data_IF_159758757965
#
_entry.id   IF_159758757965
#
_cell.length_a   1.000
_cell.length_b   1.000
_cell.length_c   1.000
_cell.angle_alpha   90.00
_cell.angle_beta   90.00
_cell.angle_gamma   90.00
#
_symmetry.space_group_name_H-M   'P 1'
#
loop_
_entity.id
_entity.type
_entity.pdbx_description
1 polymer ?
#
# COMPACT_ATOMS: atom_id res chain seq x y z
N UNK A 1 19.62 -25.25 57.77
CA UNK A 1 18.53 -24.98 57.53
C UNK A 1 18.65 -23.82 56.48
N UNK A 2 19.35 -23.55 55.49
CA UNK A 2 17.69 -23.14 54.15
C UNK A 2 17.52 -22.43 54.69
N UNK A 3 17.35 -21.05 53.05
CA UNK A 3 16.89 -21.15 51.88
C UNK A 3 17.52 -19.79 51.39
N UNK A 4 18.74 -19.39 50.55
CA UNK A 4 18.74 -18.51 49.82
C UNK A 4 17.49 -18.61 48.70
N UNK A 5 16.98 -17.50 48.20
CA UNK A 5 16.09 -17.05 47.16
C UNK A 5 16.28 -16.10 46.00
N UNK A 6 17.08 -16.10 45.23
CA UNK A 6 17.09 -15.10 44.40
C UNK A 6 17.63 -15.57 43.43
N UNK A 7 16.73 -15.99 42.10
CA UNK A 7 17.00 -15.58 40.87
C UNK A 7 15.61 -16.23 39.74
N UNK A 8 15.21 -14.97 39.16
CA UNK A 8 13.98 -15.13 38.12
C UNK A 8 14.79 -16.01 37.27
N UNK A 9 13.09 -17.33 36.98
CA UNK A 9 13.68 -18.12 35.71
C UNK A 9 12.58 -17.29 34.90
N UNK A 10 13.55 -16.41 33.87
CA UNK A 10 12.72 -16.26 32.46
C UNK A 10 12.17 -17.85 31.87
N UNK A 11 10.81 -17.20 31.22
CA UNK A 11 9.80 -18.54 30.70
C UNK A 11 10.52 -18.69 29.35
N UNK A 12 11.01 -19.83 29.06
CA UNK A 12 11.93 -20.03 27.63
C UNK A 12 10.72 -21.12 27.35
N UNK A 13 10.00 -20.19 26.23
CA UNK A 13 8.74 -21.16 25.73
C UNK A 13 9.98 -22.05 24.26
N UNK A 14 9.62 -22.74 24.32
CA UNK A 14 10.26 -23.94 23.25
C UNK A 14 9.58 -23.49 21.72
N UNK A 15 9.68 -22.58 21.19
CA UNK A 15 8.75 -22.25 19.46
C UNK A 15 8.91 -24.11 18.30
N UNK A 16 7.73 -25.06 19.47
CA UNK A 16 7.87 -26.22 18.09
C UNK A 16 7.52 -25.75 16.68
N UNK A 17 8.50 -25.75 16.23
CA UNK A 17 7.95 -25.81 14.34
C UNK A 17 7.51 -27.26 13.87
N UNK A 18 6.45 -27.08 13.90
CA UNK A 18 5.69 -28.06 12.76
C UNK A 18 6.14 -28.32 11.27
N UNK A 19 6.97 -29.30 11.13
CA UNK A 19 7.09 -29.33 9.19
C UNK A 19 6.05 -29.48 8.33
N UNK A 20 5.05 -28.85 7.78
CA UNK A 20 3.99 -29.24 6.93
C UNK A 20 4.77 -29.87 5.72
N UNK A 21 4.20 -30.98 5.74
CA UNK A 21 4.06 -32.16 4.66
C UNK A 21 3.92 -31.38 3.72
N UNK A 22 4.54 -31.54 2.25
CA UNK A 22 4.32 -32.03 1.15
C UNK A 22 3.32 -31.64 0.25
N UNK A 23 3.86 -29.83 -0.44
CA UNK A 23 3.00 -30.11 -1.84
C UNK A 23 4.05 -29.77 -2.76
N UNK A 24 4.23 -30.40 -3.37
CA UNK A 24 5.36 -30.26 -4.44
C UNK A 24 4.70 -29.65 -5.92
N UNK A 25 5.46 -28.44 -5.93
CA UNK A 25 4.90 -27.65 -7.38
C UNK A 25 5.50 -28.26 -8.32
N UNK A 26 4.87 -28.39 -9.79
CA UNK A 26 5.23 -29.43 -10.63
C UNK A 26 6.83 -28.44 -11.49
N UNK A 27 7.66 -28.92 -11.47
CA UNK A 27 8.74 -28.72 -12.09
C UNK A 27 8.43 -28.33 -14.00
N UNK A 28 8.58 -27.21 -14.26
CA UNK A 28 8.42 -26.98 -15.47
C UNK A 28 9.34 -27.67 -16.16
N UNK A 29 9.32 -28.69 -17.02
CA UNK A 29 10.56 -29.39 -17.33
C UNK A 29 10.39 -28.63 -19.14
N UNK A 30 10.93 -27.45 -18.81
CA UNK A 30 11.77 -26.77 -20.45
C UNK A 30 13.29 -27.51 -20.37
N UNK A 31 13.49 -28.34 -21.35
CA UNK A 31 15.15 -28.40 -21.25
C UNK A 31 15.34 -27.17 -21.07
N UNK A 32 16.66 -26.88 -20.57
CA UNK A 32 17.81 -26.21 -21.00
C UNK A 32 18.60 -26.78 -21.71
N UNK A 33 18.56 -26.35 -22.69
CA UNK A 33 19.73 -26.35 -23.74
C UNK A 33 20.90 -26.80 -23.23
N UNK A 34 21.84 -27.87 -23.90
CA UNK A 34 23.35 -27.71 -22.58
C UNK A 34 24.24 -26.10 -23.14
N UNK A 35 24.79 -25.62 -22.45
CA UNK A 35 25.48 -24.44 -23.17
C UNK A 35 26.33 -25.08 -23.97
N UNK A 36 26.79 -23.88 -25.01
CA UNK A 36 27.69 -24.40 -26.06
C UNK A 36 29.12 -25.17 -25.35
N UNK A 37 29.08 -26.30 -25.64
CA UNK A 37 30.22 -27.31 -25.55
C UNK A 37 31.49 -26.33 -26.14
N UNK A 38 31.95 -25.33 -26.76
CA UNK A 38 33.14 -25.02 -27.01
C UNK A 38 34.06 -24.21 -25.87
N UNK A 39 34.35 -25.16 -24.97
CA UNK A 39 35.57 -24.82 -24.49
C UNK A 39 36.90 -25.65 -25.20
N UNK A 40 37.36 -24.31 -25.81
CA UNK A 40 38.63 -24.58 -26.25
C UNK A 40 40.35 -24.60 -25.34
N UNK A 41 40.93 -25.40 -25.18
CA UNK A 41 41.94 -25.81 -24.05
C UNK A 41 42.91 -24.78 -23.96
N UNK A 42 42.61 -23.85 -25.44
CA UNK A 42 43.89 -22.88 -25.66
C UNK A 42 43.49 -21.45 -25.23
N UNK A 43 42.51 -21.51 -24.98
CA UNK A 43 42.26 -20.26 -24.32
C UNK A 43 43.01 -19.34 -23.08
N UNK A 44 43.81 -19.05 -23.15
CA UNK A 44 44.65 -17.89 -22.26
C UNK A 44 44.90 -18.42 -21.20
N UNK A 45 46.15 -18.67 -20.90
CA UNK A 45 47.24 -18.08 -19.81
C UNK A 45 46.90 -16.25 -19.22
N UNK A 46 46.37 -16.00 -19.96
CA UNK A 46 46.06 -14.17 -19.08
C UNK A 46 45.10 -14.37 -17.86
N UNK A 47 45.59 -14.65 -16.83
CA UNK A 47 45.46 -14.66 -15.46
C UNK A 47 46.17 -13.47 -15.56
N UNK A 48 45.14 -12.20 -16.02
CA UNK A 48 45.52 -10.84 -15.27
C UNK A 48 45.26 -10.77 -14.35
N UNK A 49 46.06 -11.79 -12.68
CA UNK A 49 45.62 -11.40 -11.50
C UNK A 49 46.49 -10.15 -11.36
N UNK A 50 44.91 -9.61 -11.07
CA UNK A 50 45.25 -7.56 -10.71
C UNK A 50 45.61 -8.40 -8.80
N UNK A 51 46.30 -8.68 -8.25
CA UNK A 51 47.07 -8.94 -7.22
C UNK A 51 48.05 -7.72 -6.74
N UNK A 52 47.68 -7.45 -5.29
CA UNK A 52 48.68 -6.04 -4.51
C UNK A 52 49.40 -6.11 -4.97
N UNK A 53 50.17 -6.75 -5.51
CA UNK A 53 51.91 -7.28 -5.81
C UNK A 53 52.37 -6.97 -7.13
N UNK A 54 52.79 -6.22 -7.75
CA UNK A 54 53.12 -6.12 -9.54
C UNK A 54 53.66 -7.75 -10.08
N UNK A 55 54.73 -7.82 -9.22
CA UNK A 55 55.73 -8.67 -9.41
C UNK A 55 55.22 -10.17 -9.53
N UNK A 56 54.38 -10.27 -8.93
CA UNK A 56 53.84 -11.59 -8.85
C UNK A 56 52.54 -11.54 -10.04
N UNK A 57 51.80 -10.85 -9.95
CA UNK A 57 50.95 -10.73 -10.94
C UNK A 57 51.71 -10.97 -12.75
N UNK A 58 53.11 -10.31 -12.88
CA UNK A 58 53.88 -10.62 -13.84
C UNK A 58 54.41 -11.84 -13.99
N UNK A 59 54.52 -12.71 -12.96
CA UNK A 59 54.94 -13.93 -12.69
C UNK A 59 53.82 -15.36 -13.05
N UNK A 60 52.39 -14.54 -13.03
CA UNK A 60 51.57 -15.41 -13.06
C UNK A 60 51.16 -16.36 -13.78
N UNK A 61 51.19 -16.06 -15.19
CA UNK A 61 51.61 -17.09 -16.45
C UNK A 61 52.31 -18.21 -16.20
N UNK A 62 53.64 -17.87 -15.33
CA UNK A 62 54.78 -19.14 -15.04
C UNK A 62 54.34 -19.99 -14.18
N UNK A 63 53.45 -19.24 -12.99
CA UNK A 63 53.21 -20.02 -11.99
C UNK A 63 52.46 -21.19 -12.49
N UNK A 64 51.54 -20.78 -13.18
CA UNK A 64 50.32 -21.29 -13.90
C UNK A 64 50.72 -22.97 -14.66
N UNK A 65 51.64 -22.42 -15.16
CA UNK A 65 52.38 -23.07 -16.00
C UNK A 65 53.10 -24.50 -15.23
N UNK A 66 53.85 -23.76 -13.85
CA UNK A 66 54.61 -24.96 -13.07
C UNK A 66 53.40 -25.75 -12.51
N UNK A 67 52.47 -25.51 -11.84
CA UNK A 67 51.18 -26.51 -11.35
C UNK A 67 50.66 -26.90 -12.51
N UNK A 68 50.65 -27.06 -13.35
CA UNK A 68 50.19 -27.80 -14.88
C UNK A 68 51.45 -28.57 -15.11
N UNK A 69 52.35 -28.30 -15.15
CA UNK A 69 53.84 -29.42 -14.70
C UNK A 69 53.88 -30.79 -14.03
N UNK A 70 53.64 -29.36 -12.64
CA UNK A 70 53.90 -31.14 -11.43
C UNK A 70 52.23 -32.08 -11.45
N UNK A 71 51.39 -31.56 -12.26
CA UNK A 71 50.47 -32.64 -12.49
C UNK A 71 50.67 -33.15 -13.93
N UNK A 72 51.32 -33.16 -15.14
CA UNK A 72 51.57 -33.71 -16.38
C UNK A 72 52.11 -35.08 -16.21
N UNK A 73 51.08 -36.01 -16.56
CA UNK A 73 52.26 -37.52 -16.52
C UNK A 73 53.04 -37.90 -18.15
N UNK A 74 52.67 -36.90 -19.28
CA UNK A 74 53.61 -37.09 -20.67
C UNK A 74 54.36 -36.54 -20.95
N UNK A 75 55.30 -37.04 -21.64
CA UNK A 75 56.48 -36.43 -22.82
C UNK A 75 55.55 -35.28 -24.02
N UNK A 76 55.41 -34.04 -23.42
CA UNK A 76 54.69 -33.05 -24.64
C UNK A 76 55.92 -32.75 -24.90
N UNK A 77 56.38 -32.07 -26.33
CA UNK A 77 57.26 -31.84 -27.22
C UNK A 77 58.20 -30.39 -25.85
N UNK A 78 58.76 -31.14 -25.48
CA UNK A 78 60.23 -30.29 -24.70
C UNK A 78 60.11 -29.24 -24.85
N UNK A 79 60.94 -28.88 -26.26
CA UNK A 79 61.52 -28.04 -26.95
C UNK A 79 60.74 -27.12 -27.00
N UNK A 80 59.12 -27.28 -27.41
CA UNK A 80 58.19 -26.21 -27.47
C UNK A 80 57.54 -25.74 -25.87
N UNK A 81 57.76 -26.38 -24.77
CA UNK A 81 57.84 -26.38 -23.87
C UNK A 81 59.09 -25.43 -23.31
N UNK A 82 60.03 -25.64 -23.33
CA UNK A 82 61.19 -25.00 -23.44
C UNK A 82 61.00 -23.06 -24.27
N UNK A 83 60.88 -23.49 -25.07
CA UNK A 83 60.40 -21.64 -25.84
C UNK A 83 59.55 -21.43 -25.31
N UNK A 84 58.54 -21.66 -25.17
CA UNK A 84 57.38 -20.99 -24.13
C UNK A 84 57.77 -20.61 -22.58
N UNK A 85 58.71 -21.58 -22.05
CA UNK A 85 58.56 -20.80 -20.39
C UNK A 85 59.90 -19.63 -20.81
N UNK A 86 61.14 -19.68 -21.74
CA UNK A 86 61.63 -18.36 -22.27
C UNK A 86 61.64 -17.53 -22.67
N UNK A 87 60.05 -16.99 -23.45
CA UNK A 87 59.08 -16.59 -23.55
C UNK A 87 58.22 -15.92 -22.40
N UNK A 88 57.58 -16.50 -21.67
CA UNK A 88 57.04 -16.26 -20.11
C UNK A 88 58.24 -15.81 -19.42
N UNK A 89 59.33 -15.85 -19.18
CA UNK A 89 60.30 -15.77 -18.84
C UNK A 89 60.62 -14.24 -18.92
N UNK A 90 61.18 -13.79 -20.48
CA UNK A 90 61.39 -12.39 -21.55
C UNK A 90 60.34 -11.46 -20.84
N UNK A 91 59.04 -12.24 -20.77
CA UNK A 91 57.97 -11.35 -20.73
C UNK A 91 57.72 -10.82 -19.26
N UNK A 92 58.00 -11.89 -18.32
CA UNK A 92 58.14 -11.41 -16.69
C UNK A 92 59.04 -10.22 -16.93
N UNK A 93 60.19 -10.59 -16.94
CA UNK A 93 61.58 -9.27 -16.83
C UNK A 93 60.93 -8.31 -17.50
N UNK A 94 59.96 -7.26 -18.73
CA UNK A 94 59.59 -6.65 -19.46
C UNK A 94 58.93 -6.04 -18.27
N UNK A 95 58.12 -6.81 -17.50
CA UNK A 95 56.88 -6.56 -16.89
C UNK A 95 57.47 -5.99 -15.63
N UNK A 96 58.54 -6.96 -14.83
CA UNK A 96 59.02 -6.43 -13.41
C UNK A 96 59.76 -5.42 -13.45
N UNK A 97 60.24 -4.97 -14.91
CA UNK A 97 61.25 -3.68 -14.32
C UNK A 97 60.03 -2.35 -14.52
N UNK A 98 58.72 -2.68 -14.74
CA UNK A 98 57.46 -1.62 -14.04
C UNK A 98 57.12 -1.00 -13.31
N UNK A 99 57.76 -2.55 -12.22
CA UNK A 99 57.07 -2.34 -10.94
C UNK A 99 57.87 -1.59 -9.86
N UNK A 100 59.16 -0.82 -10.21
CA UNK A 100 59.73 -0.12 -9.26
C UNK A 100 60.66 -0.96 -7.98
N UNK A 101 61.49 -1.68 -8.17
CA UNK A 101 61.94 -2.55 -7.77
C UNK A 101 63.37 -2.54 -7.31
N UNK A 102 64.03 -2.95 -6.29
CA UNK A 102 65.53 -2.58 -6.50
C UNK A 102 65.93 -3.70 -7.21
N UNK A 103 67.31 -3.08 -8.42
CA UNK A 103 67.79 -4.23 -8.93
C UNK A 103 67.98 -5.62 -8.00
N UNK A 104 68.49 -5.51 -7.53
CA UNK A 104 68.85 -7.02 -6.72
C UNK A 104 67.53 -7.69 -6.11
N UNK A 105 66.31 -7.21 -6.02
CA UNK A 105 65.04 -8.46 -5.94
C UNK A 105 64.71 -8.33 -6.95
N UNK A 106 64.72 -7.58 -8.33
CA UNK A 106 64.53 -7.78 -9.38
C UNK A 106 65.19 -9.35 -9.69
N UNK A 107 66.57 -9.28 -10.26
CA UNK A 107 67.27 -10.30 -10.41
C UNK A 107 67.36 -11.47 -9.41
N UNK A 108 66.95 -11.45 -7.93
CA UNK A 108 66.65 -12.71 -7.55
C UNK A 108 65.22 -13.07 -7.74
N UNK A 109 64.25 -12.36 -7.92
CA UNK A 109 62.65 -12.88 -8.18
C UNK A 109 62.91 -13.35 -9.51
N UNK A 110 63.86 -13.06 -10.61
CA UNK A 110 64.37 -13.76 -11.97
C UNK A 110 64.67 -15.11 -11.73
N UNK A 111 65.84 -15.03 -10.70
CA UNK A 111 66.37 -16.20 -10.25
C UNK A 111 65.41 -17.58 -9.83
N UNK A 112 64.83 -17.19 -8.87
CA UNK A 112 63.74 -17.64 -8.21
C UNK A 112 62.95 -18.60 -9.33
N UNK A 113 62.36 -17.58 -9.96
CA UNK A 113 61.14 -18.21 -11.27
C UNK A 113 62.41 -18.98 -11.86
N UNK A 114 63.64 -19.16 -12.74
CA UNK A 114 64.51 -19.91 -13.47
C UNK A 114 64.47 -21.20 -12.42
N UNK A 115 64.70 -20.89 -11.19
CA UNK A 115 64.97 -22.47 -10.39
C UNK A 115 63.74 -23.09 -9.98
N UNK A 116 62.81 -22.78 -9.94
CA UNK A 116 60.97 -23.11 -9.56
C UNK A 116 61.20 -23.87 -10.76
N UNK A 117 61.01 -23.19 -12.03
CA UNK A 117 60.91 -24.24 -12.92
C UNK A 117 61.44 -25.65 -13.34
N UNK A 118 62.93 -25.11 -13.30
CA UNK A 118 64.12 -26.29 -13.48
C UNK A 118 63.96 -27.43 -12.24
N UNK A 119 63.57 -26.92 -11.32
CA UNK A 119 63.29 -28.06 -10.11
C UNK A 119 61.91 -28.66 -10.45
N UNK A 120 60.91 -28.00 -10.89
CA UNK A 120 60.07 -28.35 -11.04
C UNK A 120 59.82 -29.35 -12.29
N UNK A 121 60.60 -29.32 -13.39
CA UNK A 121 60.46 -30.11 -14.76
C UNK A 121 61.51 -31.13 -14.58
N UNK A 122 62.92 -30.94 -14.00
CA UNK A 122 63.83 -31.87 -13.54
C UNK A 122 62.90 -33.31 -12.84
N UNK A 123 62.19 -32.60 -12.13
CA UNK A 123 61.25 -33.90 -10.63
C UNK A 123 60.25 -34.02 -11.78
N UNK A 124 60.08 -34.38 -13.22
CA UNK A 124 59.20 -34.57 -13.25
C UNK A 124 59.31 -36.34 -13.95
N UNK A 125 58.22 -37.40 -13.87
CA UNK A 125 58.87 -38.54 -14.53
C UNK A 125 59.71 -38.60 -15.47
N UNK A 126 59.73 -37.72 -16.69
CA UNK A 126 60.02 -37.36 -18.31
C UNK A 126 61.27 -36.69 -18.14
N UNK A 127 61.55 -35.57 -16.89
CA UNK A 127 62.37 -34.11 -16.90
C UNK A 127 63.83 -35.39 -17.17
N UNK A 128 64.09 -36.00 -16.25
CA UNK A 128 65.57 -36.00 -16.17
C UNK A 128 66.14 -36.84 -17.49
N UNK A 129 65.15 -37.52 -18.44
CA UNK A 129 65.27 -38.06 -19.95
C UNK A 129 65.09 -37.12 -20.45
N UNK A 130 64.48 -36.08 -20.83
CA UNK A 130 64.41 -35.14 -21.86
C UNK A 130 65.43 -33.85 -22.25
N UNK A 131 66.75 -33.86 -21.86
CA UNK A 131 68.14 -32.63 -22.19
C UNK A 131 67.75 -31.61 -21.61
N UNK A 132 66.38 -31.48 -20.47
CA UNK A 132 66.40 -30.49 -20.02
C UNK A 132 67.47 -29.71 -18.83
N UNK A 133 68.18 -31.08 -17.73
CA UNK A 133 69.73 -30.59 -17.59
C UNK A 133 70.55 -30.22 -17.76
N UNK A 134 70.50 -30.09 -19.64
CA UNK A 134 72.04 -29.39 -20.19
C UNK A 134 71.61 -28.24 -20.38
N UNK A 135 70.56 -27.69 -20.80
CA UNK A 135 69.88 -26.45 -21.05
C UNK A 135 69.23 -25.70 -20.36
N UNK A 136 68.76 -25.93 -18.93
CA UNK A 136 67.52 -25.10 -18.02
C UNK A 136 67.86 -23.85 -17.95
N UNK A 137 66.80 -23.25 -17.54
CA UNK A 137 66.36 -21.79 -17.00
C UNK A 137 67.38 -20.81 -16.38
N UNK A 138 68.22 -21.70 -15.34
CA UNK A 138 68.84 -21.16 -14.72
C UNK A 138 70.23 -20.95 -15.80
N UNK A 139 71.06 -22.12 -16.16
CA UNK A 139 71.86 -21.84 -17.11
C UNK A 139 72.10 -20.98 -18.09
N UNK A 140 70.61 -20.90 -18.74
CA UNK A 140 70.12 -20.20 -19.96
C UNK A 140 70.26 -18.56 -19.51
N UNK A 141 69.62 -18.52 -18.20
CA UNK A 141 69.69 -16.73 -17.87
C UNK A 141 70.59 -15.97 -16.85
N UNK A 142 70.89 -17.37 -15.99
CA UNK A 142 72.23 -16.58 -15.19
C UNK A 142 73.53 -17.53 -15.35
N UNK A 143 73.47 -17.88 -16.63
CA UNK A 143 75.07 -18.73 -16.53
C UNK A 143 75.52 -19.99 -15.05
N UNK A 144 74.66 -20.46 -14.02
CA UNK A 144 74.78 -21.06 -13.13
C UNK A 144 74.66 -22.53 -13.31
N UNK A 145 75.63 -23.19 -13.51
CA UNK A 145 75.41 -24.58 -13.19
C UNK A 145 74.79 -25.41 -12.38
N UNK A 146 74.43 -25.07 -11.07
CA UNK A 146 74.43 -25.37 -9.67
C UNK A 146 72.67 -25.33 -9.22
N UNK A 147 72.11 -24.98 -10.21
CA UNK A 147 70.90 -25.63 -10.01
C UNK A 147 69.87 -25.05 -8.84
N UNK A 148 69.83 -24.13 -8.87
CA UNK A 148 69.03 -24.17 -7.37
C UNK A 148 69.26 -23.72 -6.10
N UNK A 149 70.44 -23.86 -5.86
CA UNK A 149 71.15 -23.97 -4.44
C UNK A 149 71.41 -22.14 -3.80
N UNK A 150 71.38 -21.51 -5.02
CA UNK A 150 71.40 -19.67 -4.30
C UNK A 150 70.01 -18.86 -3.90
N UNK A 151 69.06 -19.95 -4.52
CA UNK A 151 67.77 -19.71 -4.16
C UNK A 151 67.27 -18.94 -2.61
N UNK A 152 67.63 -19.82 -1.68
CA UNK A 152 68.00 -19.77 -0.04
C UNK A 152 69.06 -18.78 0.01
N UNK A 153 70.40 -18.64 -0.61
CA UNK A 153 71.20 -17.48 -0.18
C UNK A 153 70.60 -16.46 -0.48
N UNK A 154 69.69 -15.77 -1.26
CA UNK A 154 69.08 -15.12 -2.08
C UNK A 154 68.18 -14.53 -1.04
N UNK A 155 67.11 -15.69 -0.68
CA UNK A 155 66.26 -15.69 0.10
C UNK A 155 66.55 -15.07 1.41
N UNK A 156 67.42 -15.49 2.61
CA UNK A 156 68.33 -14.94 3.49
C UNK A 156 68.80 -13.64 3.30
N UNK A 157 69.39 -13.32 2.00
CA UNK A 157 70.04 -12.26 2.00
C UNK A 157 68.24 -10.98 1.30
N UNK A 158 67.59 -11.30 1.02
CA UNK A 158 66.50 -10.31 0.73
C UNK A 158 66.23 -10.14 2.50
N UNK A 159 66.10 -11.36 2.63
CA UNK A 159 65.21 -11.13 4.06
C UNK A 159 65.53 -10.55 5.47
N UNK A 160 67.06 -9.61 5.34
CA UNK A 160 67.85 -8.88 5.60
C UNK A 160 66.96 -7.56 5.88
N UNK A 161 66.22 -7.06 4.37
CA UNK A 161 65.81 -5.90 4.55
C UNK A 161 63.88 -6.60 4.12
N UNK A 162 63.37 -7.06 4.77
CA UNK A 162 61.85 -7.38 4.12
C UNK A 162 61.18 -6.73 3.50
N UNK A 163 61.33 -5.04 4.12
CA UNK A 163 60.37 -3.84 3.56
C UNK A 163 60.71 -3.05 2.34
N UNK A 164 61.79 -3.27 2.07
CA UNK A 164 62.29 -3.02 0.64
C UNK A 164 61.74 -4.24 -0.18
N UNK A 165 62.06 -5.19 0.21
CA UNK A 165 62.08 -6.34 -0.83
C UNK A 165 60.75 -7.35 -0.57
N UNK A 166 60.12 -6.54 -0.03
CA UNK A 166 58.70 -7.74 0.28
C UNK A 166 58.07 -8.31 -0.90
N UNK A 167 58.07 -7.90 -1.94
CA UNK A 167 57.66 -7.94 -3.43
C UNK A 167 58.38 -9.36 -3.89
N UNK A 168 59.22 -9.46 -4.05
CA UNK A 168 60.18 -10.30 -4.41
C UNK A 168 60.19 -11.67 -3.68
N UNK A 169 60.15 -11.41 -1.79
CA UNK A 169 59.78 -12.22 -0.92
C UNK A 169 58.16 -13.26 -1.14
N UNK A 170 57.36 -12.24 -1.36
CA UNK A 170 56.03 -12.89 -1.97
C UNK A 170 56.07 -13.89 -2.93
N UNK A 171 56.96 -13.46 -3.89
CA UNK A 171 57.16 -14.54 -4.71
C UNK A 171 57.52 -15.42 -4.64
N UNK A 172 58.96 -15.36 -4.15
CA UNK A 172 59.71 -16.66 -3.36
C UNK A 172 58.93 -18.01 -2.66
N UNK A 173 58.07 -16.91 -1.28
CA UNK A 173 57.48 -17.72 -0.82
C UNK A 173 56.11 -18.55 -1.55
N UNK A 174 56.06 -18.14 -2.88
CA UNK A 174 54.59 -18.74 -3.76
C UNK A 174 55.57 -20.25 -4.66
N UNK A 175 56.72 -20.00 -4.69
CA UNK A 175 57.56 -20.71 -5.41
C UNK A 175 57.86 -22.17 -4.64
N UNK A 176 58.01 -21.43 -3.21
CA UNK A 176 58.47 -22.93 -2.02
C UNK A 176 57.11 -23.51 -1.89
N UNK A 177 55.84 -22.80 -1.47
CA UNK A 177 54.22 -23.02 -1.73
C UNK A 177 54.28 -24.08 -2.83
N UNK A 178 54.32 -23.72 -3.98
CA UNK A 178 53.65 -24.63 -5.68
C UNK A 178 55.00 -25.88 -5.47
N UNK A 179 55.84 -26.09 -5.01
CA UNK A 179 56.70 -27.60 -4.94
C UNK A 179 58.17 -27.09 -4.94
N UNK A 180 59.04 -25.87 -5.29
CA UNK A 180 60.55 -25.77 -5.17
C UNK A 180 60.91 -25.88 -3.84
N UNK A 181 61.53 -26.94 -3.90
CA UNK A 181 62.21 -27.74 -2.78
C UNK A 181 64.01 -27.61 -2.97
N UNK A 182 64.34 -27.30 -4.15
CA UNK A 182 66.07 -27.43 -4.69
C UNK A 182 66.95 -28.08 -3.83
N UNK A 183 68.04 -27.41 -3.12
CA UNK A 183 68.72 -28.26 -2.10
C UNK A 183 68.14 -28.88 -0.86
N UNK A 184 66.94 -28.75 -0.59
CA UNK A 184 66.09 -29.16 0.30
C UNK A 184 66.02 -30.32 0.60
N UNK A 185 65.76 -31.51 -0.98
CA UNK A 185 65.23 -32.01 -1.44
C UNK A 185 65.93 -33.53 -1.18
N UNK A 186 67.30 -33.10 -1.11
CA UNK A 186 68.38 -34.13 -0.76
C UNK A 186 68.68 -33.99 0.58
N UNK A 187 68.00 -33.41 1.42
CA UNK A 187 68.49 -33.51 2.94
C UNK A 187 67.54 -34.59 3.66
N UNK A 188 68.00 -35.15 5.25
CA UNK A 188 67.37 -35.99 5.70
C UNK A 188 66.10 -35.56 6.56
N UNK A 189 65.70 -34.13 6.92
CA UNK A 189 64.60 -33.43 7.18
C UNK A 189 64.78 -32.44 6.05
N UNK A 190 64.31 -32.70 5.21
CA UNK A 190 64.25 -31.31 3.88
C UNK A 190 62.79 -30.68 3.66
N UNK A 191 62.09 -31.46 3.87
CA UNK A 191 60.57 -31.03 3.97
C UNK A 191 60.10 -30.46 5.25
N UNK A 192 60.65 -30.41 6.64
CA UNK A 192 60.66 -30.45 7.62
C UNK A 192 61.08 -28.39 7.80
N UNK A 193 62.46 -28.71 7.36
CA UNK A 193 63.09 -27.47 7.10
C UNK A 193 62.26 -26.35 5.58
N UNK A 194 61.62 -27.06 4.99
CA UNK A 194 61.03 -26.32 3.92
C UNK A 194 59.65 -25.63 4.24
N UNK A 195 59.27 -26.16 5.58
CA UNK A 195 57.95 -26.10 6.34
C UNK A 195 58.79 -24.99 7.12
N UNK A 196 59.37 -25.11 7.68
CA UNK A 196 59.50 -24.10 8.72
C UNK A 196 60.58 -22.64 8.18
N UNK A 197 61.29 -23.20 6.75
CA UNK A 197 61.56 -21.35 5.98
C UNK A 197 59.98 -20.56 5.32
N UNK A 198 59.24 -21.72 5.01
CA UNK A 198 58.20 -21.10 4.56
C UNK A 198 57.00 -20.69 5.68
N UNK A 199 57.00 -21.23 6.80
CA UNK A 199 55.97 -20.21 7.93
C UNK A 199 56.60 -18.77 8.36
N UNK A 200 58.18 -18.90 8.34
CA UNK A 200 58.81 -17.84 8.82
C UNK A 200 58.82 -16.50 7.81
N UNK A 201 58.89 -17.19 6.41
CA UNK A 201 58.54 -16.42 5.24
C UNK A 201 57.06 -15.53 5.33
N UNK A 202 55.75 -16.83 5.67
CA UNK A 202 54.48 -16.50 5.90
C UNK A 202 54.23 -15.23 7.09
N UNK A 203 54.96 -15.23 8.33
CA UNK A 203 54.92 -14.51 9.28
C UNK A 203 55.98 -13.05 8.85
N UNK A 204 56.93 -12.88 8.35
CA UNK A 204 57.62 -12.12 7.97
C UNK A 204 56.72 -10.98 7.19
N UNK A 205 55.98 -11.85 5.67
CA UNK A 205 55.20 -10.69 4.97
C UNK A 205 53.59 -10.25 5.63
N UNK A 206 53.62 -11.25 6.60
CA UNK A 206 52.06 -11.21 7.31
C UNK A 206 52.60 -9.76 8.58
N UNK A 207 53.67 -9.74 9.11
CA UNK A 207 54.15 -8.91 9.41
C UNK A 207 54.36 -7.13 8.90
N UNK A 208 54.37 -7.28 7.73
CA UNK A 208 54.59 -5.86 6.68
C UNK A 208 53.22 -5.41 6.36
N UNK A 209 52.35 -6.65 5.55
CA UNK A 209 50.70 -6.18 4.62
C UNK A 209 50.22 -5.60 6.11
N UNK A 210 50.09 -5.52 7.21
CA UNK A 210 49.50 -4.89 8.26
C UNK A 210 48.43 -6.46 8.92
N UNK A 211 47.15 -5.75 9.41
CA UNK A 211 46.18 -6.38 9.63
C UNK A 211 45.12 -6.87 8.29
N UNK A 212 45.35 -7.78 8.16
CA UNK A 212 44.47 -8.27 6.99
C UNK A 212 42.64 -8.15 6.76
N UNK A 213 42.60 -7.11 6.38
CA UNK A 213 41.08 -6.72 5.96
C UNK A 213 40.12 -8.29 6.30
N UNK A 214 39.60 -8.69 7.42
CA UNK A 214 39.21 -9.93 7.70
C UNK A 214 37.93 -10.22 7.00
N UNK A 215 37.33 -9.19 6.53
CA UNK A 215 36.10 -8.74 5.59
C UNK A 215 35.99 -9.39 4.27
N UNK A 216 35.49 -10.19 3.43
CA UNK A 216 35.85 -11.16 2.48
C UNK A 216 35.11 -10.08 1.66
N UNK A 217 34.87 -8.81 2.43
CA UNK A 217 33.67 -7.92 0.75
C UNK A 217 34.02 -6.68 1.43
N UNK A 218 34.37 -5.37 0.57
CA UNK A 218 34.56 -4.00 1.40
C UNK A 218 32.96 -3.50 1.92
N UNK A 219 31.75 -4.75 1.75
CA UNK A 219 30.28 -3.87 1.86
C UNK A 219 29.66 -5.10 2.38
N UNK A 220 30.54 -6.17 3.42
CA UNK A 220 29.71 -7.02 3.81
C UNK A 220 28.03 -6.78 4.80
N UNK A 221 28.36 -5.61 5.03
CA UNK A 221 27.36 -5.60 5.94
C UNK A 221 25.93 -5.23 4.58
N UNK A 222 24.78 -6.48 4.74
CA UNK A 222 23.90 -5.85 3.74
C UNK A 222 23.20 -4.27 4.64
N UNK A 223 22.66 -3.67 2.85
CA UNK A 223 21.65 -2.26 3.45
C UNK A 223 20.83 -2.80 4.19
N UNK A 224 20.87 -1.84 5.37
CA UNK A 224 19.77 -1.91 6.31
C UNK A 224 18.44 -1.73 6.12
N UNK A 225 17.42 -2.50 5.07
CA UNK A 225 16.54 -2.04 4.65
C UNK A 225 15.17 -2.68 5.68
N UNK A 226 14.92 -1.41 6.39
CA UNK A 226 13.88 -1.80 7.05
C UNK A 226 12.83 -2.74 6.28
N UNK A 227 12.75 -3.76 6.91
CA UNK A 227 11.66 -4.54 7.10
C UNK A 227 9.89 -3.88 6.49
N UNK A 228 9.82 -3.57 5.67
CA UNK A 228 8.29 -3.37 4.80
C UNK A 228 7.85 -4.62 4.86
N UNK A 229 6.77 -4.85 6.24
CA UNK A 229 5.74 -5.75 5.51
C UNK A 229 4.64 -5.08 4.76
N UNK A 230 4.72 -6.46 3.61
CA UNK A 230 3.14 -5.63 2.60
C UNK A 230 1.92 -5.73 3.54
N UNK A 231 1.51 -4.34 3.78
CA UNK A 231 0.24 -4.17 4.27
C UNK A 231 -0.39 -4.62 3.03
N UNK A 232 -1.80 -5.04 3.75
CA UNK A 232 -2.48 -5.39 3.09
C UNK A 232 -3.24 -3.89 2.65
N UNK A 233 -3.36 -3.83 1.73
CA UNK A 233 -3.28 -2.28 1.35
C UNK A 233 -4.65 -1.26 1.25
N UNK A 234 -5.58 -2.18 1.92
CA UNK A 234 -7.26 -1.31 1.93
C UNK A 234 -7.38 -2.24 3.44
N UNK A 235 -7.19 -1.27 4.37
CA UNK A 235 -7.69 -1.03 5.99
C UNK A 235 -9.17 -1.18 5.71
N UNK A 236 -9.69 -1.77 6.55
CA UNK A 236 -11.10 -3.04 6.43
C UNK A 236 -12.02 -1.45 6.75
N UNK A 237 -12.03 -0.58 7.08
CA UNK A 237 -12.18 1.12 7.30
C UNK A 237 -12.95 1.32 6.42
N UNK A 238 -12.16 1.16 5.22
CA UNK A 238 -12.08 2.00 3.87
C UNK A 238 -13.08 1.36 3.13
N UNK A 239 -13.46 -0.04 2.94
CA UNK A 239 -14.22 -0.92 2.65
C UNK A 239 -15.92 -0.63 3.23
N UNK A 240 -15.83 -0.24 4.28
CA UNK A 240 -17.04 -0.33 5.01
C UNK A 240 -17.39 1.48 4.95
N UNK A 241 -16.84 2.26 5.39
CA UNK A 241 -17.17 3.47 4.95
C UNK A 241 -17.22 3.76 3.18
N UNK A 242 -16.79 3.10 2.07
CA UNK A 242 -17.27 3.24 0.67
C UNK A 242 -18.65 2.77 0.93
N UNK A 243 -19.13 1.28 1.12
CA UNK A 243 -20.35 0.86 1.39
C UNK A 243 -20.90 1.54 1.86
N UNK A 244 -20.66 2.17 3.09
CA UNK A 244 -21.69 2.73 3.81
C UNK A 244 -22.27 4.36 3.03
N UNK A 245 -21.24 4.57 2.21
CA UNK A 245 -21.27 6.02 0.95
C UNK A 245 -22.07 5.24 -0.18
N UNK A 246 -22.28 4.27 -0.46
CA UNK A 246 -23.14 3.99 -1.87
C UNK A 246 -24.40 3.09 -1.37
N UNK A 247 -24.36 2.58 -0.28
CA UNK A 247 -25.86 2.37 0.23
C UNK A 247 -26.30 3.28 0.59
N UNK A 248 -25.88 4.52 1.11
CA UNK A 248 -26.48 5.90 1.58
C UNK A 248 -27.44 6.66 0.02
N UNK A 249 -26.17 6.66 -0.80
CA UNK A 249 -26.57 7.32 -2.30
C UNK A 249 -27.66 6.68 -2.47
N UNK A 250 -27.82 4.89 -2.80
CA UNK A 250 -28.66 4.04 -3.54
C UNK A 250 -29.77 4.34 -2.92
N UNK A 251 -30.21 4.26 -1.26
CA UNK A 251 -31.42 4.74 -0.34
C UNK A 251 -32.24 6.19 -1.42
N UNK A 252 -31.03 7.23 -0.88
CA UNK A 252 -31.81 8.60 -1.43
C UNK A 252 -31.94 8.48 -3.05
N UNK A 253 -31.24 7.59 -4.11
CA UNK A 253 -31.89 7.96 -5.24
C UNK A 253 -33.45 7.07 -5.42
N UNK A 254 -33.14 5.91 -4.34
CA UNK A 254 -34.60 5.19 -4.52
C UNK A 254 -35.86 6.08 -3.90
N UNK A 255 -35.63 6.66 -2.53
CA UNK A 255 -36.71 7.47 -1.93
C UNK A 255 -36.91 8.39 -3.22
N UNK A 256 -35.80 9.11 -3.64
CA UNK A 256 -36.34 10.34 -4.66
C UNK A 256 -37.54 9.92 -5.60
N UNK A 257 -36.77 8.86 -6.45
CA UNK A 257 -37.42 7.95 -7.38
C UNK A 257 -39.05 7.29 -7.57
N UNK A 258 -39.49 6.95 -5.89
CA UNK A 258 -40.65 6.51 -5.49
C UNK A 258 -41.09 7.84 -5.08
N UNK A 259 -40.59 8.76 -4.52
CA UNK A 259 -41.77 10.19 -4.32
C UNK A 259 -42.29 10.71 -5.55
N UNK A 260 -41.20 10.84 -6.67
CA UNK A 260 -41.47 11.53 -7.79
C UNK A 260 -43.18 10.95 -8.34
N UNK A 261 -42.59 9.03 -8.34
CA UNK A 261 -43.84 8.39 -8.99
C UNK A 261 -45.06 8.60 -8.12
N UNK A 262 -44.93 8.92 -6.86
CA UNK A 262 -46.42 8.83 -5.88
C UNK A 262 -47.07 10.63 -5.90
N UNK A 263 -46.49 11.60 -6.18
CA UNK A 263 -47.32 12.21 -6.48
C UNK A 263 -48.09 12.51 -7.72
N UNK A 264 -47.39 11.56 -9.05
CA UNK A 264 -48.29 11.57 -10.40
C UNK A 264 -49.36 10.87 -9.93
N UNK A 265 -49.07 9.96 -9.07
CA UNK A 265 -49.91 8.75 -8.87
C UNK A 265 -51.17 9.60 -8.03
N UNK A 266 -50.80 10.15 -6.65
CA UNK A 266 -51.50 11.23 -5.97
C UNK A 266 -52.58 12.12 -6.82
N UNK A 267 -51.90 12.85 -7.55
CA UNK A 267 -52.48 13.75 -8.68
C UNK A 267 -53.54 13.02 -9.50
N UNK A 268 -53.68 11.57 -10.07
CA UNK A 268 -54.43 10.95 -10.53
C UNK A 268 -55.49 10.38 -9.60
N UNK A 269 -55.48 10.33 -8.43
CA UNK A 269 -56.09 9.41 -7.73
C UNK A 269 -57.30 11.30 -7.51
N UNK A 270 -56.71 12.15 -6.87
CA UNK A 270 -57.52 13.79 -6.57
C UNK A 270 -58.10 13.77 -8.00
N UNK A 271 -58.02 12.99 -9.27
CA UNK A 271 -59.09 13.93 -10.27
C UNK A 271 -60.36 12.73 -10.82
N UNK A 272 -59.65 11.68 -10.13
CA UNK A 272 -60.47 10.31 -10.05
C UNK A 272 -62.07 10.56 -9.51
N UNK A 273 -63.53 10.98 -10.60
CA UNK A 273 -64.53 10.97 -10.05
C UNK A 273 -65.31 10.18 -9.27
N UNK A 274 -65.85 10.30 -8.17
CA UNK A 274 -66.41 11.14 -7.44
C UNK A 274 -65.56 11.93 -6.80
N UNK A 275 -66.04 13.48 -6.89
CA UNK A 275 -65.00 14.34 -6.00
C UNK A 275 -65.97 14.71 -4.99
N UNK A 276 -67.58 14.49 -5.48
CA UNK A 276 -68.08 14.59 -4.16
C UNK A 276 -68.24 12.92 -3.37
N UNK A 277 -67.97 12.96 -2.30
CA UNK A 277 -68.23 11.97 -1.31
C UNK A 277 -70.11 11.43 -1.58
N UNK A 278 -70.60 10.15 -2.41
CA UNK A 278 -71.80 9.76 -2.14
C UNK A 278 -72.71 10.17 -0.99
N UNK A 279 -73.16 11.44 -1.07
CA UNK A 279 -74.33 11.60 0.13
C UNK A 279 -75.28 10.61 -0.52
N UNK A 280 -75.43 9.88 0.94
CA UNK A 280 -76.83 9.29 0.89
C UNK A 280 -77.48 10.21 1.32
N UNK A 281 -78.82 10.24 0.01
CA UNK A 281 -79.28 11.36 0.80
C UNK A 281 -80.54 10.42 1.55
N UNK A 282 -80.42 10.78 2.91
CA UNK A 282 -81.94 10.45 3.67
C UNK A 282 -82.84 11.33 3.44
N UNK A 283 -84.37 10.96 2.92
CA UNK A 283 -85.30 11.88 2.71
C UNK A 283 -85.39 12.37 3.92
N UNK A 284 -84.84 12.54 5.10
CA UNK A 284 -85.49 13.44 6.49
C UNK A 284 -84.73 13.42 7.05
N UNK A 285 -84.01 14.49 6.49
CA UNK A 285 -83.50 15.56 7.26
C UNK A 285 -84.09 17.39 6.60
N UNK A 286 -85.00 18.13 7.36
CA UNK A 286 -84.67 19.55 7.62
C UNK A 286 -83.38 19.84 8.04
N UNK A 287 -82.78 20.42 7.34
CA UNK A 287 -81.55 21.20 8.13
C UNK A 287 -81.24 22.34 9.47
N UNK A 288 -81.05 21.12 10.62
CA UNK A 288 -81.07 21.77 11.80
C UNK A 288 -80.83 23.42 11.98
N UNK A 289 -81.44 23.76 12.29
CA UNK A 289 -81.00 25.76 12.55
C UNK A 289 -79.84 25.78 13.32
N UNK A 290 -79.23 24.88 13.72
CA UNK A 290 -77.72 25.09 14.40
C UNK A 290 -76.79 24.86 13.36
N UNK A 291 -77.12 24.46 12.46
CA UNK A 291 -76.16 24.44 10.97
C UNK A 291 -76.00 26.07 10.83
N UNK A 292 -76.81 26.54 10.63
CA UNK A 292 -76.95 27.64 10.01
C UNK A 292 -76.25 28.96 11.20
N UNK A 293 -76.87 28.60 12.40
CA UNK A 293 -76.33 29.51 13.92
C UNK A 293 -75.00 29.33 13.81
N UNK A 294 -74.26 28.50 13.88
CA UNK A 294 -73.28 28.31 13.64
C UNK A 294 -72.18 29.02 12.68
N UNK A 295 -72.42 29.01 11.37
CA UNK A 295 -71.93 30.14 10.49
C UNK A 295 -71.95 31.43 10.89
N UNK A 296 -73.38 31.52 11.37
CA UNK A 296 -73.61 33.33 11.65
C UNK A 296 -72.77 33.69 13.34
N UNK A 297 -72.50 32.84 14.05
CA UNK A 297 -71.95 32.78 14.85
C UNK A 297 -70.22 32.87 14.63
N UNK A 298 -69.65 31.98 14.08
CA UNK A 298 -68.22 32.58 13.50
C UNK A 298 -68.36 33.31 12.57
N UNK A 299 -69.07 33.92 11.89
CA UNK A 299 -68.62 35.51 11.19
C UNK A 299 -69.26 36.49 12.38
N UNK A 300 -69.67 36.12 13.30
CA UNK A 300 -69.87 37.51 14.33
C UNK A 300 -68.62 37.59 14.82
N UNK A 301 -67.98 36.44 15.69
CA UNK A 301 -67.06 36.45 16.85
C UNK A 301 -65.37 36.54 16.16
N UNK A 302 -65.63 36.42 14.61
CA UNK A 302 -64.16 36.94 13.97
C UNK A 302 -64.56 37.85 12.82
N UNK A 303 -65.53 38.95 12.95
CA UNK A 303 -65.87 40.04 12.10
C UNK A 303 -64.67 40.57 12.01
N UNK A 304 -63.75 41.05 13.24
CA UNK A 304 -62.52 42.01 12.81
C UNK A 304 -61.69 41.22 12.19
N UNK A 305 -60.99 40.17 12.11
CA UNK A 305 -60.81 38.91 11.77
C UNK A 305 -60.71 39.31 10.05
N UNK A 306 -61.77 39.33 9.60
CA UNK A 306 -62.33 39.27 8.51
C UNK A 306 -62.41 40.41 7.82
N UNK A 307 -62.64 41.94 8.91
CA UNK A 307 -62.37 42.84 8.10
C UNK A 307 -61.10 43.13 7.87
N UNK A 308 -60.06 42.66 8.51
CA UNK A 308 -58.55 42.96 8.09
C UNK A 308 -58.23 41.84 6.92
N UNK A 309 -58.88 41.00 6.59
CA UNK A 309 -58.86 40.14 5.13
C UNK A 309 -58.35 38.95 5.75
N UNK A 310 -57.88 38.78 7.29
CA UNK A 310 -57.08 37.83 7.60
C UNK A 310 -57.67 36.39 7.37
N UNK A 311 -59.21 36.49 7.79
CA UNK A 311 -59.87 35.31 7.67
C UNK A 311 -61.17 35.15 6.79
N UNK A 312 -61.40 34.01 6.16
CA UNK A 312 -62.64 34.10 4.99
C UNK A 312 -63.53 33.10 5.88
N UNK A 313 -64.77 33.09 5.94
CA UNK A 313 -65.84 32.50 6.76
C UNK A 313 -67.15 31.94 5.59
N UNK A 314 -66.87 30.72 4.93
CA UNK A 314 -67.26 30.33 3.53
C UNK A 314 -68.63 29.10 4.21
N UNK A 315 -69.83 29.02 3.48
CA UNK A 315 -70.64 27.48 3.60
C UNK A 315 -70.18 26.93 3.07
N UNK A 316 -69.86 25.52 3.19
CA UNK A 316 -70.09 24.36 2.21
C UNK A 316 -71.06 23.14 2.50
N UNK A 317 -72.24 23.20 2.05
CA UNK A 317 -73.55 22.37 2.66
C UNK A 317 -73.70 22.23 3.43
N UNK A 318 -73.93 21.51 4.53
CA UNK A 318 -73.58 21.72 5.96
C UNK A 318 -72.90 22.11 6.76
N UNK A 319 -71.40 22.28 6.55
CA UNK A 319 -70.19 22.49 7.05
C UNK A 319 -69.91 23.65 6.86
N UNK A 320 -68.96 24.46 7.76
CA UNK A 320 -68.12 25.83 7.54
C UNK A 320 -66.62 25.76 7.58
N UNK A 321 -66.80 26.37 6.56
CA UNK A 321 -65.30 26.55 6.01
C UNK A 321 -64.61 28.16 6.72
N UNK A 322 -63.67 27.98 7.70
CA UNK A 322 -62.75 29.24 8.16
C UNK A 322 -61.67 28.93 7.08
N UNK A 323 -61.36 29.82 6.16
CA UNK A 323 -60.20 30.03 5.11
C UNK A 323 -58.97 31.09 5.38
N UNK A 324 -57.93 30.66 5.77
CA UNK A 324 -56.73 31.06 6.06
C UNK A 324 -55.90 31.60 4.87
N UNK A 325 -55.55 32.73 4.54
CA UNK A 325 -54.02 32.94 3.78
C UNK A 325 -52.93 32.30 4.02
N UNK A 326 -51.85 31.73 3.29
CA UNK A 326 -50.38 31.24 3.85
C UNK A 326 -50.00 32.60 4.03
N UNK A 327 -49.81 33.72 3.34
CA UNK A 327 -49.15 35.07 3.74
C UNK A 327 -48.88 35.51 5.17
N UNK A 328 -47.42 35.23 4.86
CA UNK A 328 -47.35 35.62 6.67
C UNK A 328 -47.61 34.66 7.73
N UNK A 329 -47.86 33.30 7.60
CA UNK A 329 -48.38 32.03 8.04
C UNK A 329 -47.38 31.08 8.65
N UNK A 330 -46.30 31.16 7.06
CA UNK A 330 -45.35 30.03 7.19
C UNK A 330 -44.68 30.98 6.23
N UNK A 331 -43.08 30.65 6.11
CA UNK A 331 -41.85 30.75 5.61
C UNK A 331 -41.90 29.93 4.23
N UNK A 332 -41.30 30.26 3.51
CA UNK A 332 -41.26 29.44 2.18
C UNK A 332 -40.50 27.93 2.65
N UNK A 333 -40.89 26.94 2.17
CA UNK A 333 -40.84 25.70 2.46
C UNK A 333 -40.55 25.12 3.55
N UNK A 334 -41.34 25.85 5.22
CA UNK A 334 -41.16 25.88 6.17
C UNK A 334 -42.96 25.27 6.62
N UNK A 335 -43.14 24.75 7.51
CA UNK A 335 -44.22 23.88 8.35
C UNK A 335 -44.40 24.59 9.63
N UNK A 336 -42.93 25.34 10.49
CA UNK A 336 -42.90 26.35 11.55
C UNK A 336 -44.28 27.70 11.70
N UNK A 337 -45.34 27.32 12.11
CA UNK A 337 -46.34 28.81 12.18
C UNK A 337 -45.98 30.07 12.45
N UNK A 338 -45.55 31.17 11.61
CA UNK A 338 -45.07 32.58 12.33
C UNK A 338 -45.77 33.00 13.60
N UNK A 339 -44.90 33.35 14.50
CA UNK A 339 -45.65 33.57 15.84
C UNK A 339 -46.73 34.97 15.65
N UNK A 340 -46.25 35.54 14.43
CA UNK A 340 -47.40 36.84 14.73
C UNK A 340 -48.66 36.29 14.54
N UNK A 341 -49.03 34.91 13.58
CA UNK A 341 -50.09 34.03 13.41
C UNK A 341 -50.59 33.53 14.75
N UNK A 342 -49.78 33.26 15.47
CA UNK A 342 -50.42 32.55 16.59
C UNK A 342 -51.82 33.00 17.31
N UNK A 343 -51.66 34.26 17.78
CA UNK A 343 -52.71 35.02 18.48
C UNK A 343 -53.88 34.97 17.54
N UNK A 344 -53.93 35.23 16.04
CA UNK A 344 -55.27 34.53 15.11
C UNK A 344 -55.54 33.07 15.13
N UNK A 345 -54.73 32.77 15.66
CA UNK A 345 -55.38 31.14 15.26
C UNK A 345 -56.10 30.37 17.02
N UNK A 346 -55.03 31.32 17.70
CA UNK A 346 -56.00 31.38 19.33
C UNK A 346 -57.23 31.31 19.55
N UNK A 347 -57.69 32.60 18.46
CA UNK A 347 -58.93 33.28 18.84
C UNK A 347 -60.01 32.13 17.62
N UNK A 348 -59.28 31.65 16.83
CA UNK A 348 -60.22 30.77 16.03
C UNK A 348 -60.67 29.23 16.75
N UNK A 349 -59.82 29.27 17.63
CA UNK A 349 -59.61 27.90 18.84
C UNK A 349 -61.23 28.37 19.56
N UNK A 350 -60.97 29.43 20.24
CA UNK A 350 -62.15 30.32 20.72
C UNK A 350 -63.65 30.45 20.12
N UNK A 351 -63.27 30.56 19.34
CA UNK A 351 -64.39 30.70 18.38
C UNK A 351 -65.31 29.51 18.15
N UNK A 352 -64.22 28.54 18.01
CA UNK A 352 -65.02 26.82 17.76
C UNK A 352 -65.38 26.37 18.89
N UNK A 353 -64.96 26.68 20.22
CA UNK A 353 -65.29 26.03 21.36
C UNK A 353 -66.79 26.01 22.05
N UNK A 354 -67.51 27.35 21.34
CA UNK A 354 -68.91 27.43 22.04
C UNK A 354 -69.78 26.24 20.65
N UNK A 355 -68.81 25.91 19.46
CA UNK A 355 -70.05 25.24 18.33
C UNK A 355 -69.40 23.20 18.69
N UNK A 356 -70.15 22.67 18.50
CA UNK A 356 -70.31 21.12 18.56
C UNK A 356 -69.46 20.56 16.90
N UNK A 357 -69.16 19.42 16.89
CA UNK A 357 -69.05 18.96 15.43
C UNK A 357 -67.50 18.99 15.54
N UNK A 358 -66.91 17.83 14.79
CA UNK A 358 -65.46 17.88 13.67
C UNK A 358 -64.77 18.67 13.12
N UNK A 359 -63.48 18.87 13.70
CA UNK A 359 -62.72 20.21 12.95
C UNK A 359 -61.65 19.55 12.59
N UNK A 360 -61.56 19.31 11.24
CA UNK A 360 -60.62 18.89 10.30
C UNK A 360 -60.06 20.49 9.65
N UNK A 361 -58.44 20.31 9.89
CA UNK A 361 -57.57 21.24 9.39
C UNK A 361 -56.95 20.98 7.86
N UNK A 362 -57.71 21.25 6.98
CA UNK A 362 -56.62 20.92 5.28
C UNK A 362 -55.87 22.02 5.27
N UNK A 363 -54.91 21.19 5.38
CA UNK A 363 -53.15 22.20 4.31
C UNK A 363 -53.52 22.00 2.81
N UNK A 364 -53.49 22.95 2.01
CA UNK A 364 -52.84 23.20 0.70
C UNK A 364 -51.79 24.25 0.33
N UNK A 365 -51.28 23.50 -0.46
CA UNK A 365 -49.96 23.96 -1.56
C UNK A 365 -49.99 24.67 -2.94
N UNK A 366 -49.30 25.20 -3.15
CA UNK A 366 -49.24 25.55 -4.86
C UNK A 366 -48.82 24.32 -5.70
N UNK A 367 -48.99 24.29 -6.66
CA UNK A 367 -47.84 23.68 -8.09
C UNK A 367 -46.52 23.54 -8.01
N UNK A 368 -46.04 24.48 -7.30
CA UNK A 368 -44.61 24.22 -7.47
C UNK A 368 -43.73 23.08 -6.26
N UNK A 369 -43.11 22.26 -7.00
CA UNK A 369 -42.47 21.37 -6.47
C UNK A 369 -41.74 21.54 -5.32
N UNK A 370 -41.73 21.15 -4.15
CA UNK A 370 -40.87 20.97 -2.94
C UNK A 370 -40.05 19.54 -2.84
N UNK A 371 -38.39 19.93 -2.88
CA UNK A 371 -38.12 18.74 -2.78
C UNK A 371 -37.04 19.17 -1.60
N UNK A 372 -36.69 18.94 -0.14
CA UNK A 372 -36.12 19.03 0.73
C UNK A 372 -35.96 17.35 1.74
N UNK A 373 -34.86 17.38 2.14
CA UNK A 373 -34.49 16.42 2.97
C UNK A 373 -35.75 16.59 4.16
N UNK A 374 -36.37 17.44 4.69
CA UNK A 374 -37.73 17.02 5.82
C UNK A 374 -39.04 17.13 5.26
N UNK A 375 -38.77 17.86 3.20
CA UNK A 375 -39.83 17.67 2.78
C UNK A 375 -40.17 16.95 1.77
N UNK A 376 -40.04 15.69 1.63
CA UNK A 376 -39.95 15.35 0.08
C UNK A 376 -40.87 15.25 -0.83
N UNK A 377 -42.15 16.01 -0.87
CA UNK A 377 -43.09 16.04 -1.52
C UNK A 377 -44.03 17.42 -0.87
N UNK A 378 -45.12 17.76 -1.47
CA UNK A 378 -46.16 19.11 -1.93
C UNK A 378 -47.07 18.46 -0.61
N UNK A 379 -47.51 17.07 -0.63
CA UNK A 379 -48.45 16.26 0.43
C UNK A 379 -47.29 16.57 1.76
N UNK A 380 -46.44 15.97 2.14
CA UNK A 380 -45.83 16.13 3.24
C UNK A 380 -45.84 17.59 3.47
N UNK A 381 -44.97 18.96 3.17
CA UNK A 381 -45.51 20.08 3.19
C UNK A 381 -46.55 20.55 3.73
N UNK A 382 -47.64 20.02 3.39
CA UNK A 382 -49.32 20.77 3.23
C UNK A 382 -49.63 19.82 4.29
N UNK A 383 -49.06 18.65 4.62
CA UNK A 383 -49.66 17.66 5.96
C UNK A 383 -49.14 18.59 7.46
N UNK A 384 -47.32 18.88 7.66
CA UNK A 384 -47.06 18.92 8.19
C UNK A 384 -47.39 20.79 8.57
N UNK A 385 -48.32 21.36 7.49
CA UNK A 385 -48.44 22.91 8.49
C UNK A 385 -49.87 22.51 8.55
N UNK A 386 -50.62 21.43 8.47
CA UNK A 386 -52.07 21.33 8.85
C UNK A 386 -51.88 20.96 10.36
N UNK A 387 -50.81 20.04 10.38
CA UNK A 387 -50.33 19.69 11.56
C UNK A 387 -49.97 20.06 12.89
N UNK A 388 -49.08 21.61 12.23
CA UNK A 388 -48.47 22.64 13.66
C UNK A 388 -49.41 23.71 13.37
N UNK A 389 -50.49 23.94 12.41
CA UNK A 389 -51.65 25.02 13.16
C UNK A 389 -52.94 23.81 14.10
N UNK A 390 -52.82 22.47 13.66
CA UNK A 390 -53.80 21.63 14.80
C UNK A 390 -52.94 22.11 16.22
N UNK A 391 -51.63 21.98 16.19
CA UNK A 391 -51.20 21.84 17.77
C UNK A 391 -51.33 22.94 17.89
N UNK A 392 -51.13 24.49 17.55
CA UNK A 392 -51.74 25.60 17.88
C UNK A 392 -53.25 26.01 18.62
N UNK A 393 -53.92 24.86 17.60
CA UNK A 393 -55.22 24.96 18.25
C UNK A 393 -55.69 24.14 19.38
N UNK A 394 -55.33 22.99 19.29
CA UNK A 394 -55.88 22.06 20.53
C UNK A 394 -54.94 22.68 21.51
N UNK A 395 -53.93 23.46 21.50
CA UNK A 395 -53.25 24.57 22.82
C UNK A 395 -54.66 25.14 23.46
N UNK A 396 -55.79 25.50 22.72
CA UNK A 396 -56.85 26.34 23.38
C UNK A 396 -58.18 25.37 22.95
N UNK A 397 -58.59 24.49 21.94
CA UNK A 397 -59.42 24.09 22.19
C UNK A 397 -60.00 23.35 23.17
N UNK A 398 -61.53 23.24 23.48
CA UNK A 398 -61.55 22.07 25.37
C UNK A 398 -61.90 20.78 24.91
N UNK A 399 -62.02 20.73 23.78
CA UNK A 399 -62.01 19.31 23.63
C UNK A 399 -61.14 18.76 21.91
N UNK A 400 -59.92 18.44 22.48
CA UNK A 400 -58.93 17.73 21.04
C UNK A 400 -59.05 16.89 20.25
N UNK A 401 -60.04 15.61 20.81
CA UNK A 401 -60.73 14.79 20.08
C UNK A 401 -61.28 15.15 18.76
N UNK A 402 -61.99 16.17 18.70
CA UNK A 402 -62.41 16.63 17.63
C UNK A 402 -61.49 16.76 16.48
N UNK A 403 -60.48 17.05 16.73
CA UNK A 403 -59.78 18.11 15.88
C UNK A 403 -58.85 16.70 15.14
N UNK A 404 -58.97 16.72 13.57
CA UNK A 404 -58.00 15.87 13.04
C UNK A 404 -57.24 17.03 11.78
N UNK A 405 -56.19 16.65 11.22
CA UNK A 405 -55.34 16.88 9.80
C UNK A 405 -55.44 16.45 8.64
N UNK A 406 -55.42 16.98 7.74
CA UNK A 406 -55.62 16.55 6.58
C UNK A 406 -54.33 17.61 5.35
N UNK A 407 -53.46 16.94 4.81
CA UNK A 407 -52.96 17.54 3.71
C UNK A 407 -53.08 17.41 1.99
N UNK A 408 -53.38 18.19 2.01
CA UNK A 408 -54.17 18.37 0.36
C UNK A 408 -53.10 18.25 -0.81
N UNK A 409 -52.01 18.66 -0.63
CA UNK A 409 -51.07 19.40 -1.54
C UNK A 409 -51.51 20.29 -2.59
N UNK A 410 -51.78 20.35 -3.86
CA UNK A 410 -51.86 21.20 -5.11
C UNK A 410 -53.55 20.84 -5.31
N UNK A 411 -53.62 19.91 -4.98
CA UNK A 411 -55.46 19.15 -4.96
C UNK A 411 -56.53 20.52 -4.52
N UNK A 412 -57.53 20.79 -5.44
CA UNK A 412 -58.75 21.66 -5.70
C UNK A 412 -58.10 22.96 -5.26
N UNK A 413 -57.62 23.23 -6.43
CA UNK A 413 -57.20 24.91 -6.68
C UNK A 413 -57.96 25.67 -6.70
N UNK A 414 -57.91 27.10 -6.10
CA UNK A 414 -59.15 28.36 -6.06
C UNK A 414 -59.11 28.60 -7.22
N UNK A 415 -57.47 29.17 -7.28
CA UNK A 415 -57.14 29.97 -8.95
C UNK A 415 -56.42 28.75 -9.63
N UNK A 416 -56.06 29.68 -10.70
CA UNK A 416 -55.26 29.16 -11.60
C UNK A 416 -53.80 29.57 -11.37
N UNK A 417 -52.57 28.36 -11.37
CA UNK A 417 -51.28 28.11 -10.57
C UNK A 417 -50.31 29.39 -11.49
N UNK A 418 -50.91 29.73 -12.70
CA UNK A 418 -50.01 30.33 -13.16
C UNK A 418 -49.44 31.60 -13.66
N UNK A 419 -50.48 31.82 -12.12
CA UNK A 419 -49.95 33.84 -11.84
C UNK A 419 -49.17 33.89 -10.30
N UNK A 420 -48.35 34.11 -9.69
CA UNK A 420 -48.04 34.32 -8.72
C UNK A 420 -49.34 34.34 -7.42
N UNK A 421 -50.24 35.59 -7.64
CA UNK A 421 -51.58 35.69 -7.38
C UNK A 421 -52.03 34.54 -7.31
N UNK A 422 -52.55 33.38 -7.76
CA UNK A 422 -53.52 32.17 -8.01
C UNK A 422 -52.20 31.22 -7.02
N UNK A 423 -51.45 31.05 -7.25
CA UNK A 423 -50.44 30.24 -6.16
C UNK A 423 -50.76 30.63 -4.81
N UNK A 424 -49.95 32.18 -4.77
CA UNK A 424 -50.38 32.51 -3.30
C UNK A 424 -52.26 32.40 -2.76
N UNK A 425 -52.80 32.26 -3.37
CA UNK A 425 -54.56 31.98 -3.42
C UNK A 425 -54.33 30.37 -2.84
N UNK A 426 -53.53 29.69 -3.66
CA UNK A 426 -53.91 28.11 -3.45
C UNK A 426 -52.92 27.64 -2.40
N UNK A 427 -51.70 28.50 -1.75
CA UNK A 427 -51.26 28.27 -0.63
C UNK A 427 -52.53 28.36 0.37
N UNK A 428 -52.87 28.01 1.20
CA UNK A 428 -54.20 28.04 2.36
C UNK A 428 -54.08 26.96 3.40
N UNK A 429 -54.74 27.29 4.32
CA UNK A 429 -55.27 26.81 5.59
C UNK A 429 -56.71 26.31 5.51
N UNK A 430 -57.32 25.49 5.33
CA UNK A 430 -59.01 25.82 5.40
C UNK A 430 -59.33 24.71 6.57
N UNK A 431 -60.03 25.40 7.22
CA UNK A 431 -60.20 25.37 8.77
C UNK A 431 -61.75 24.84 8.55
N UNK A 432 -62.58 23.57 8.47
CA UNK A 432 -63.38 22.69 8.59
C UNK A 432 -64.64 22.33 9.33
N UNK A 433 -65.33 22.75 10.08
CA UNK A 433 -66.64 22.56 10.90
C UNK A 433 -67.02 21.70 10.79
N UNK A 434 -67.46 20.40 10.84
CA UNK A 434 -68.31 19.52 10.13
C UNK A 434 -69.59 19.38 11.35
N UNK A 435 -70.50 19.82 10.86
CA UNK A 435 -71.84 19.22 12.08
C UNK A 435 -71.88 17.12 12.38
N UNK A 436 -71.14 16.80 11.20
CA UNK A 436 -70.97 15.25 11.68
C UNK A 436 -70.25 15.07 12.53
N UNK A 437 -70.16 14.28 13.69
CA UNK A 437 -68.69 14.21 14.15
C UNK A 437 -68.06 12.51 13.53
N UNK A 438 -66.65 12.90 12.54
CA UNK A 438 -66.11 11.92 12.05
C UNK A 438 -65.25 11.01 12.65
N UNK A 439 -65.12 11.51 14.00
CA UNK A 439 -64.65 10.22 14.97
C UNK A 439 -65.30 9.02 15.28
N UNK A 440 -65.86 8.01 14.41
CA UNK A 440 -65.26 6.72 14.61
C UNK A 440 -65.51 6.32 12.87
N UNK A 441 -64.38 5.80 12.55
CA UNK A 441 -64.44 4.49 11.32
C UNK A 441 -63.51 3.13 11.87
N UNK A 442 -63.62 2.29 12.37
CA UNK A 442 -62.96 1.12 12.51
C UNK A 442 -61.86 0.80 11.57
#
# INVERSE_FOLDING_TARGET
MQSQSFYGQAAYEPTIVKPTPGGRRPVSNTPVAPPPTDYHPEDSLDLTVGGLNPLVAAAAPLLGLVRRLRLSSGQGHIEDLRRRVIEAIKTFEKRAQGANLPAEAARAAHYALCATVDDIVLNTPWGGNSGWSRSGMVSTFHLDVSGGERFFDLLNHLLGDPAANGQALELMYLCLSLGFEGRLRVLPQGALEHARIRDRLYRTLGQQKGETERELSPHWQGVAAPYRPLRPGIEFWTVVAVSLIVATLMATGFSFALNAGSDEILAKMARLPPADTPSIRDASAVPPPAAANGLDQLRAFLAPEIARGQVTVLAKGPDAVVRLRNAGMFESGSATVDPSCIPLLLRIADALNPLGGGVTIVGHTDTMPIRTIRFPSNWHLSQARADAVGAVLAGRLADRSRLTTEGMADAAPLAANDTPEGREANRRIDIVLSTRNKAQTP
#
